data_IF_290913956291
#
_entry.id   IF_290913956291
#
_cell.length_a   1.000
_cell.length_b   1.000
_cell.length_c   1.000
_cell.angle_alpha   90.00
_cell.angle_beta   90.00
_cell.angle_gamma   90.00
#
_symmetry.space_group_name_H-M   'P 1'
#
loop_
_entity.id
_entity.type
_entity.pdbx_description
1 polymer ?
#
# COMPACT_ATOMS: atom_id res chain seq x y z
N UNK A 1 19.00 2.59 -14.66
CA UNK A 1 17.92 3.88 -15.91
C UNK A 1 16.94 4.09 -14.74
N UNK A 2 16.96 4.49 -13.37
CA UNK A 2 15.92 4.99 -12.28
C UNK A 2 17.12 6.08 -11.77
N UNK A 3 17.94 6.60 -12.09
CA UNK A 3 18.54 7.64 -10.90
C UNK A 3 17.79 9.19 -10.92
N UNK A 4 16.63 9.39 -11.49
CA UNK A 4 15.89 10.50 -11.45
C UNK A 4 14.51 10.16 -11.09
N UNK A 5 14.02 9.16 -10.95
CA UNK A 5 12.96 9.14 -9.94
C UNK A 5 13.17 9.88 -8.76
N UNK A 6 11.88 10.88 -8.38
CA UNK A 6 11.87 11.55 -7.36
C UNK A 6 10.40 10.57 -6.62
N UNK A 7 9.53 10.68 -6.93
CA UNK A 7 8.41 9.70 -6.60
C UNK A 7 8.12 8.30 -7.20
N UNK A 8 7.57 7.79 -6.41
CA UNK A 8 6.54 6.37 -6.10
C UNK A 8 5.26 6.14 -6.07
N UNK A 9 4.31 6.03 -6.44
CA UNK A 9 3.02 5.85 -6.48
C UNK A 9 2.50 4.33 -6.79
N UNK A 10 1.52 4.03 -6.34
CA UNK A 10 1.15 2.79 -6.15
C UNK A 10 -0.52 2.57 -6.03
N UNK A 11 -0.88 1.46 -6.90
CA UNK A 11 -2.82 1.52 -6.27
C UNK A 11 -2.03 0.46 -5.18
N UNK A 12 -3.70 -0.09 -4.53
CA UNK A 12 -3.78 -0.74 -3.32
C UNK A 12 -4.36 -2.08 -3.65
N UNK A 13 -5.38 -1.91 -4.10
CA UNK A 13 -5.95 -3.24 -4.58
C UNK A 13 -5.53 -3.64 -6.03
N UNK A 14 -5.12 -5.53 -5.73
CA UNK A 14 -4.43 -5.84 -6.90
C UNK A 14 -2.54 -5.64 -6.99
N UNK A 15 -2.35 -4.51 -6.41
CA UNK A 15 -0.81 -4.31 -6.14
C UNK A 15 -0.03 -4.50 -5.00
N UNK A 16 -0.87 -4.00 -4.03
CA UNK A 16 -0.17 -4.13 -2.83
C UNK A 16 -1.11 -5.74 -2.17
N UNK A 17 -1.96 -5.50 -2.42
CA UNK A 17 -2.81 -6.60 -2.16
C UNK A 17 -2.72 -8.15 -3.92
N UNK A 18 -3.11 -9.65 -3.14
CA UNK A 18 -3.49 -10.05 -3.90
C UNK A 18 -4.52 -9.91 -4.78
N UNK A 19 -5.49 -9.01 -4.75
CA UNK A 19 -6.91 -8.57 -5.64
C UNK A 19 -7.75 -10.02 -4.75
N UNK A 20 -6.96 -10.23 -3.31
CA UNK A 20 -8.40 -10.63 -2.74
C UNK A 20 -9.18 -10.24 -1.41
N UNK A 21 -10.34 -10.21 -1.37
CA UNK A 21 -11.30 -9.17 -0.41
C UNK A 21 -12.14 -10.66 0.35
N UNK A 22 -11.44 -10.06 2.06
CA UNK A 22 -12.53 -11.34 2.85
C UNK A 22 -13.77 -10.08 3.09
N UNK A 23 -14.90 -10.82 3.26
CA UNK A 23 -15.83 -10.32 3.73
C UNK A 23 -16.40 -11.25 4.94
N UNK A 24 -17.32 -11.07 6.05
CA UNK A 24 -18.11 -11.75 7.05
C UNK A 24 -19.40 -11.31 6.99
N UNK A 25 -20.22 -12.34 7.22
CA UNK A 25 -21.90 -12.14 7.49
C UNK A 25 -22.09 -11.35 8.45
N UNK A 26 -21.34 -10.26 9.33
CA UNK A 26 -21.47 -9.56 10.13
C UNK A 26 -20.75 -7.95 9.45
N UNK A 27 -20.64 -8.03 8.40
CA UNK A 27 -20.27 -6.52 7.44
C UNK A 27 -18.90 -6.53 7.87
N UNK A 28 -17.75 -7.37 8.22
CA UNK A 28 -16.38 -6.81 8.34
C UNK A 28 -15.97 -7.00 7.09
N UNK A 29 -14.86 -6.56 6.89
CA UNK A 29 -14.09 -6.14 5.36
C UNK A 29 -12.69 -6.33 6.04
N UNK A 30 -11.56 -7.49 5.52
CA UNK A 30 -10.07 -7.28 5.93
C UNK A 30 -9.55 -7.71 4.43
N UNK A 31 -8.38 -6.59 4.45
CA UNK A 31 -7.23 -7.00 3.09
C UNK A 31 -5.97 -7.50 3.77
N UNK A 32 -5.04 -8.26 3.17
CA UNK A 32 -4.03 -9.42 3.04
C UNK A 32 -3.19 -8.32 2.68
N UNK A 33 -2.07 -7.53 2.92
CA UNK A 33 -0.75 -7.00 2.79
C UNK A 33 -0.04 -7.77 2.67
N UNK A 34 0.95 -7.27 2.05
CA UNK A 34 2.21 -7.82 1.90
C UNK A 34 3.62 -7.41 3.43
N UNK A 35 3.66 -8.00 3.83
CA UNK A 35 5.65 -7.43 4.48
C UNK A 35 6.35 -7.07 4.00
N UNK A 36 6.55 -7.93 2.66
CA UNK A 36 7.77 -7.79 1.70
C UNK A 36 7.99 -6.09 1.32
N UNK A 37 6.59 -5.78 0.31
CA UNK A 37 6.30 -4.80 -0.13
C UNK A 37 6.61 -3.35 1.11
N UNK A 38 5.87 -3.71 2.34
CA UNK A 38 6.42 -2.62 3.13
C UNK A 38 7.95 -2.34 3.65
N UNK A 39 9.01 -3.37 3.28
CA UNK A 39 10.21 -3.22 3.45
C UNK A 39 10.64 -2.56 1.99
N UNK A 40 10.12 -2.89 1.18
CA UNK A 40 10.18 -2.12 -0.43
C UNK A 40 9.96 -0.63 -0.62
N UNK A 41 9.24 -0.50 0.16
CA UNK A 41 8.40 0.87 0.57
C UNK A 41 9.56 1.67 1.50
N UNK A 42 9.77 1.36 2.67
CA UNK A 42 10.67 1.77 3.53
C UNK A 42 12.02 2.03 2.94
N UNK A 43 12.90 1.14 1.98
CA UNK A 43 13.99 1.48 1.43
C UNK A 43 13.81 2.84 -0.06
N UNK A 44 12.79 2.43 -0.59
CA UNK A 44 12.46 3.62 -1.69
C UNK A 44 12.46 5.02 -1.03
N UNK A 45 11.85 4.99 0.57
CA UNK A 45 11.75 6.36 1.20
C UNK A 45 13.40 6.85 1.66
N UNK A 46 13.93 5.79 2.17
CA UNK A 46 15.31 5.45 2.42
C UNK A 46 16.30 6.14 1.20
N UNK A 47 16.02 6.03 0.16
CA UNK A 47 16.79 6.45 -1.12
C UNK A 47 15.95 7.91 -1.35
N UNK A 48 15.63 8.23 -0.55
CA UNK A 48 14.61 9.70 -0.76
C UNK A 48 13.39 10.44 -2.12
N UNK A 49 12.71 9.09 -2.09
CA UNK A 49 11.93 9.00 -2.86
C UNK A 49 10.08 9.17 -1.93
N UNK A 50 9.43 10.38 -2.48
CA UNK A 50 8.14 10.39 -2.24
C UNK A 50 7.85 9.40 -1.97
N UNK A 51 6.71 8.35 -1.53
CA UNK A 51 6.05 7.30 -1.52
C UNK A 51 4.33 7.65 -1.52
N UNK A 52 3.62 7.32 -2.21
CA UNK A 52 2.25 7.77 -2.04
C UNK A 52 1.08 6.04 -2.64
N UNK A 53 0.01 5.97 -1.68
CA UNK A 53 -0.91 4.93 -1.85
C UNK A 53 -1.99 5.86 -2.73
N UNK A 54 -2.56 5.66 -4.05
CA UNK A 54 -3.32 5.95 -4.95
C UNK A 54 -4.90 5.18 -5.31
N UNK A 55 -5.97 5.27 -4.35
CA UNK A 55 -6.60 4.10 -4.27
C UNK A 55 -8.08 4.57 -4.85
N UNK A 56 -9.15 4.43 -5.06
CA UNK A 56 -10.45 4.64 -5.43
C UNK A 56 -11.44 4.30 -4.21
N UNK A 57 -10.77 3.50 -3.35
CA UNK A 57 -11.27 3.23 -1.70
C UNK A 57 -10.84 4.48 -0.78
N UNK A 58 -11.72 4.75 -0.40
CA UNK A 58 -11.96 4.97 1.28
C UNK A 58 -12.00 4.41 2.28
N UNK A 59 -10.88 3.65 2.93
CA UNK A 59 -11.27 2.59 3.96
C UNK A 59 -10.32 2.73 4.77
N UNK A 60 -10.96 2.61 6.30
CA UNK A 60 -9.80 2.81 7.20
C UNK A 60 -8.78 1.83 7.59
N UNK A 61 -9.14 0.27 6.34
CA UNK A 61 -7.50 -0.32 6.63
C UNK A 61 -6.86 0.28 6.00
N UNK A 62 -7.19 0.88 4.34
CA UNK A 62 -6.25 1.96 3.54
C UNK A 62 -5.42 3.08 4.39
N UNK A 63 -6.02 3.31 5.31
CA UNK A 63 -5.42 4.72 6.23
C UNK A 63 -4.58 4.27 7.08
N UNK A 64 -4.51 3.23 7.49
CA UNK A 64 -4.11 2.53 8.64
C UNK A 64 -2.97 1.52 7.76
N UNK A 65 -2.66 1.29 6.92
CA UNK A 65 -1.64 0.56 6.00
C UNK A 65 -1.10 1.87 5.70
N UNK A 66 -1.26 3.21 5.12
CA UNK A 66 -0.84 4.16 4.92
C UNK A 66 -0.05 4.40 6.02
N UNK A 67 -0.63 4.94 7.09
CA UNK A 67 0.00 5.32 8.03
C UNK A 67 1.26 4.37 8.83
N UNK A 68 0.87 3.07 8.84
CA UNK A 68 1.99 2.09 8.71
C UNK A 68 3.23 2.37 7.97
N UNK A 69 3.47 2.87 7.19
CA UNK A 69 4.45 2.94 6.17
C UNK A 69 4.86 4.36 5.89
N UNK A 70 4.12 5.16 6.46
CA UNK A 70 4.86 6.66 7.29
C UNK A 70 5.88 6.57 7.46
#
# INVERSE_FOLDING_TARGET
MLQRLRLFATDVDGVLTDAGMYYSESGEELKKFNTRDGMGIKLLQAAGLVTALITMEETKLVTRRAEKLA
#
